data_IF_801415433179
#
_entry.id   IF_801415433179
#
_cell.length_a   1.000
_cell.length_b   1.000
_cell.length_c   1.000
_cell.angle_alpha   90.00
_cell.angle_beta   90.00
_cell.angle_gamma   90.00
#
_symmetry.space_group_name_H-M   'P 1'
#
loop_
_entity.id
_entity.type
_entity.pdbx_description
1 polymer ?
#
# COMPACT_ATOMS: atom_id res chain seq x y z
N UNK A 1 11.44 -21.57 17.10
CA UNK A 1 12.08 -22.08 16.06
C UNK A 1 11.01 -21.36 15.13
N UNK A 2 11.08 -20.30 14.58
CA UNK A 2 10.37 -19.84 13.21
C UNK A 2 10.94 -20.70 12.35
N UNK A 3 9.55 -21.43 11.70
CA UNK A 3 9.57 -21.25 10.10
C UNK A 3 9.70 -20.76 9.09
N UNK A 4 10.87 -20.29 9.04
CA UNK A 4 11.43 -19.94 7.88
C UNK A 4 10.61 -20.14 6.19
N UNK A 5 9.25 -19.62 5.82
CA UNK A 5 8.36 -19.67 4.65
C UNK A 5 9.56 -19.17 3.65
N UNK A 6 10.00 -20.79 3.09
CA UNK A 6 10.81 -20.48 1.75
C UNK A 6 10.26 -19.57 0.51
N UNK A 7 10.65 -18.68 0.28
CA UNK A 7 10.05 -17.47 -0.46
C UNK A 7 10.16 -18.41 -2.16
N UNK A 8 9.24 -18.83 -2.49
CA UNK A 8 9.05 -19.60 -3.91
C UNK A 8 9.23 -18.61 -4.60
N UNK A 9 10.62 -19.28 -5.65
CA UNK A 9 11.29 -17.98 -6.37
C UNK A 9 9.26 -17.91 -7.77
N UNK A 10 9.38 -17.12 -8.48
CA UNK A 10 8.27 -17.23 -9.62
C UNK A 10 8.60 -17.90 -10.50
N UNK A 11 7.30 -18.88 -11.08
CA UNK A 11 7.57 -20.09 -11.74
C UNK A 11 7.78 -18.80 -13.62
N UNK A 12 8.80 -19.94 -14.09
CA UNK A 12 8.44 -19.19 -15.01
C UNK A 12 7.61 -19.22 -16.58
N UNK A 13 7.01 -17.54 -16.57
CA UNK A 13 6.06 -17.51 -17.65
C UNK A 13 6.26 -17.94 -18.80
N UNK A 14 6.25 -19.18 -19.36
CA UNK A 14 5.98 -19.59 -20.53
C UNK A 14 4.52 -19.38 -21.07
N UNK A 15 3.94 -18.62 -22.03
CA UNK A 15 2.66 -18.86 -22.85
C UNK A 15 2.68 -20.00 -23.45
N UNK A 16 1.35 -20.51 -23.07
CA UNK A 16 1.08 -21.29 -24.34
C UNK A 16 -0.48 -20.96 -24.34
N UNK A 17 -0.64 -22.50 -25.41
CA UNK A 17 -2.13 -22.28 -26.15
C UNK A 17 -3.29 -22.66 -24.63
N UNK A 18 -3.96 -21.66 -23.89
CA UNK A 18 -5.06 -22.28 -22.99
C UNK A 18 -6.53 -22.35 -23.37
N UNK A 19 -6.78 -23.05 -24.63
CA UNK A 19 -7.90 -23.61 -24.98
C UNK A 19 -8.35 -24.78 -24.27
N UNK A 20 -9.37 -24.64 -23.76
CA UNK A 20 -10.24 -25.56 -22.80
C UNK A 20 -9.05 -25.95 -21.48
N UNK A 21 -8.33 -25.07 -21.23
CA UNK A 21 -7.16 -25.34 -20.24
C UNK A 21 -7.89 -24.88 -18.70
N UNK A 22 -8.82 -24.21 -18.25
CA UNK A 22 -9.38 -23.67 -16.90
C UNK A 22 -10.52 -24.19 -16.97
N UNK A 23 -11.31 -24.17 -18.11
CA UNK A 23 -12.99 -24.47 -18.22
C UNK A 23 -12.92 -24.78 -19.40
N UNK A 24 -13.89 -26.12 -19.30
CA UNK A 24 -13.79 -27.76 -20.11
C UNK A 24 -15.53 -26.64 -20.96
N UNK A 25 -15.77 -27.73 -22.05
CA UNK A 25 -16.89 -27.69 -22.78
C UNK A 25 -17.93 -27.35 -22.23
N UNK A 26 -18.09 -28.32 -21.64
CA UNK A 26 -19.59 -28.60 -20.69
C UNK A 26 -19.72 -27.58 -19.79
N UNK A 27 -18.60 -26.95 -18.67
CA UNK A 27 -18.23 -25.80 -18.03
C UNK A 27 -18.98 -24.59 -18.62
N UNK A 28 -18.41 -24.24 -20.05
CA UNK A 28 -18.87 -22.91 -20.70
C UNK A 28 -20.56 -23.07 -21.15
N UNK A 29 -21.03 -24.04 -21.20
CA UNK A 29 -22.26 -24.18 -21.68
C UNK A 29 -23.17 -23.68 -20.44
N UNK A 30 -22.81 -24.31 -19.13
CA UNK A 30 -23.34 -23.79 -17.79
C UNK A 30 -23.29 -22.69 -17.96
N UNK A 31 -21.86 -21.47 -17.82
CA UNK A 31 -21.88 -20.31 -17.64
C UNK A 31 -22.52 -19.92 -18.74
N UNK A 32 -22.96 -20.00 -20.06
CA UNK A 32 -23.42 -19.39 -21.31
C UNK A 32 -24.97 -19.49 -20.81
N UNK A 33 -26.00 -20.38 -19.99
CA UNK A 33 -26.77 -20.71 -19.91
C UNK A 33 -27.25 -19.93 -18.70
N UNK A 34 -26.18 -19.48 -17.59
CA UNK A 34 -26.85 -18.95 -16.59
C UNK A 34 -26.34 -17.45 -16.71
N UNK A 35 -27.66 -16.47 -16.71
CA UNK A 35 -28.02 -15.18 -16.98
C UNK A 35 -27.95 -14.26 -15.32
N UNK A 36 -28.27 -15.17 -14.61
CA UNK A 36 -28.12 -14.31 -13.12
C UNK A 36 -26.92 -14.54 -12.42
N UNK A 37 -26.42 -12.85 -12.06
CA UNK A 37 -25.45 -12.72 -12.20
C UNK A 37 -24.41 -13.31 -10.56
N UNK A 38 -25.73 -14.13 -9.52
CA UNK A 38 -25.16 -14.77 -8.56
C UNK A 38 -25.24 -16.33 -8.84
N UNK A 39 -25.71 -16.16 -9.19
CA UNK A 39 -25.54 -18.39 -10.28
C UNK A 39 -24.52 -18.26 -10.62
N UNK A 40 -24.21 -17.21 -11.59
CA UNK A 40 -23.01 -17.35 -12.27
C UNK A 40 -21.48 -17.23 -11.51
N UNK A 41 -21.52 -15.98 -10.50
CA UNK A 41 -20.71 -16.35 -9.37
C UNK A 41 -20.45 -17.52 -8.60
N UNK A 42 -21.62 -18.39 -8.34
CA UNK A 42 -21.65 -19.78 -8.16
C UNK A 42 -20.71 -21.04 -8.93
N UNK A 43 -21.25 -20.81 -10.33
CA UNK A 43 -20.78 -21.68 -11.70
C UNK A 43 -18.91 -21.33 -11.14
N UNK A 44 -18.83 -19.77 -11.97
CA UNK A 44 -17.23 -19.78 -12.14
C UNK A 44 -16.80 -20.13 -10.63
N UNK A 45 -17.37 -20.05 -9.85
CA UNK A 45 -16.71 -20.83 -7.90
C UNK A 45 -15.78 -22.02 -8.19
N UNK A 46 -17.25 -23.07 -8.35
CA UNK A 46 -16.75 -24.62 -9.26
C UNK A 46 -16.08 -24.83 -10.15
N UNK A 47 -15.94 -24.31 -11.08
CA UNK A 47 -15.65 -24.14 -12.48
C UNK A 47 -14.05 -24.25 -12.38
N UNK A 48 -14.06 -22.86 -11.84
CA UNK A 48 -12.41 -22.16 -11.55
C UNK A 48 -11.32 -22.89 -10.49
N UNK A 49 -12.18 -23.59 -9.45
CA UNK A 49 -11.56 -23.98 -8.19
C UNK A 49 -11.27 -23.07 -7.27
N UNK A 50 -11.97 -21.88 -7.39
CA UNK A 50 -11.63 -20.92 -5.97
C UNK A 50 -11.53 -21.04 -4.81
N UNK A 51 -10.77 -22.19 -3.93
CA UNK A 51 -10.52 -22.36 -2.54
C UNK A 51 -10.17 -21.06 -1.99
N UNK A 52 -10.40 -20.07 -1.76
CA UNK A 52 -9.61 -18.61 -1.24
C UNK A 52 -11.28 -18.71 0.01
N UNK A 53 -10.71 -18.22 1.22
CA UNK A 53 -11.29 -17.14 2.11
C UNK A 53 -11.93 -15.97 1.71
N UNK A 54 -13.10 -15.84 2.02
CA UNK A 54 -13.91 -14.45 2.23
C UNK A 54 -13.27 -13.19 2.56
N UNK A 55 -12.84 -12.30 2.70
CA UNK A 55 -13.28 -11.44 1.36
C UNK A 55 -12.64 -11.46 0.24
N UNK A 56 -11.37 -12.12 -0.05
CA UNK A 56 -11.02 -12.43 -1.43
C UNK A 56 -11.25 -13.09 -2.33
N UNK A 57 -12.27 -14.40 -2.07
CA UNK A 57 -13.24 -14.88 -3.09
C UNK A 57 -14.20 -13.79 -3.87
N UNK A 58 -14.63 -13.52 -3.14
CA UNK A 58 -15.57 -12.11 -3.37
C UNK A 58 -14.84 -11.54 -4.78
N UNK A 59 -13.80 -10.77 -4.61
CA UNK A 59 -13.00 -9.97 -5.05
C UNK A 59 -12.50 -10.49 -6.39
N UNK A 60 -12.41 -11.75 -6.72
CA UNK A 60 -12.02 -12.67 -7.72
C UNK A 60 -12.86 -13.24 -8.47
N UNK A 61 -13.95 -13.52 -7.83
CA UNK A 61 -15.15 -13.96 -8.69
C UNK A 61 -15.84 -12.74 -9.18
N UNK A 62 -15.63 -11.56 -8.38
CA UNK A 62 -16.76 -10.53 -9.44
C UNK A 62 -15.17 -10.32 -10.55
N UNK A 63 -13.81 -10.05 -10.39
CA UNK A 63 -12.98 -10.23 -11.73
C UNK A 63 -13.21 -11.41 -12.48
N UNK A 64 -13.65 -12.55 -12.21
CA UNK A 64 -14.10 -13.51 -13.95
C UNK A 64 -15.53 -12.92 -14.20
N UNK A 65 -16.13 -12.46 -13.34
CA UNK A 65 -18.26 -12.20 -13.81
C UNK A 65 -17.98 -11.09 -14.92
N UNK A 66 -17.55 -10.41 -14.16
CA UNK A 66 -16.57 -8.88 -15.26
C UNK A 66 -16.51 -9.32 -16.52
N UNK A 67 -15.29 -10.21 -16.51
CA UNK A 67 -14.35 -11.18 -17.25
C UNK A 67 -15.95 -11.52 -18.41
N UNK A 68 -16.56 -12.30 -18.27
CA UNK A 68 -17.62 -13.00 -18.67
C UNK A 68 -18.91 -11.93 -18.95
N UNK A 69 -19.20 -11.01 -18.79
CA UNK A 69 -20.40 -10.14 -18.60
C UNK A 69 -19.49 -9.30 -19.81
N UNK A 70 -18.45 -8.91 -19.60
CA UNK A 70 -17.06 -8.10 -21.45
C UNK A 70 -17.75 -8.99 -22.28
N UNK A 71 -17.42 -10.40 -22.14
CA UNK A 71 -17.05 -11.54 -23.22
C UNK A 71 -18.50 -11.45 -24.30
N UNK A 72 -19.84 -11.33 -23.19
CA UNK A 72 -20.91 -11.57 -23.42
C UNK A 72 -21.69 -9.92 -24.52
N UNK A 73 -21.21 -8.65 -24.14
CA UNK A 73 -20.96 -7.29 -24.84
C UNK A 73 -20.13 -7.35 -26.16
N UNK A 74 -18.90 -8.02 -25.93
CA UNK A 74 -18.52 -8.52 -27.10
C UNK A 74 -18.84 -9.51 -28.53
N UNK A 75 -19.63 -10.09 -27.99
CA UNK A 75 -20.05 -10.95 -28.48
C UNK A 75 -19.21 -11.96 -29.06
N UNK A 76 -18.42 -12.24 -28.05
CA UNK A 76 -17.47 -13.46 -28.22
C UNK A 76 -18.04 -15.30 -28.38
N UNK A 77 -17.44 -15.95 -28.75
CA UNK A 77 -17.42 -17.17 -28.88
C UNK A 77 -17.03 -17.74 -27.77
N UNK A 78 -17.78 -19.27 -27.25
CA UNK A 78 -17.46 -19.98 -26.53
C UNK A 78 -16.03 -20.25 -26.20
N UNK A 79 -15.01 -20.70 -27.27
CA UNK A 79 -13.85 -21.02 -27.19
C UNK A 79 -12.69 -19.53 -26.50
N UNK A 80 -13.07 -18.49 -27.11
CA UNK A 80 -12.74 -17.17 -26.95
C UNK A 80 -13.18 -17.08 -25.46
N UNK A 81 -13.78 -16.95 -24.81
CA UNK A 81 -14.13 -16.29 -23.68
C UNK A 81 -13.69 -17.55 -22.68
N UNK A 82 -13.52 -18.79 -22.93
CA UNK A 82 -12.92 -19.77 -21.76
C UNK A 82 -11.69 -19.25 -22.18
N UNK A 83 -10.57 -19.04 -23.09
CA UNK A 83 -9.21 -18.75 -23.12
C UNK A 83 -9.14 -17.14 -22.91
N UNK A 84 -10.17 -16.36 -22.86
CA UNK A 84 -10.20 -15.24 -22.12
C UNK A 84 -10.14 -15.08 -20.65
N UNK A 85 -10.65 -16.27 -20.38
CA UNK A 85 -11.43 -16.69 -18.65
C UNK A 85 -9.63 -17.10 -18.27
N UNK A 86 -9.00 -18.04 -19.04
CA UNK A 86 -7.87 -19.10 -18.54
C UNK A 86 -6.46 -17.90 -18.62
N UNK A 87 -6.88 -16.76 -19.92
CA UNK A 87 -5.80 -15.77 -19.33
C UNK A 87 -6.01 -14.80 -18.62
N UNK A 88 -6.93 -14.34 -17.93
CA UNK A 88 -6.63 -13.38 -16.69
C UNK A 88 -6.82 -14.20 -15.59
N UNK A 89 -7.16 -15.36 -15.70
CA UNK A 89 -6.74 -16.56 -14.44
C UNK A 89 -5.31 -16.35 -14.62
N UNK A 90 -4.58 -16.76 -15.39
CA UNK A 90 -3.38 -16.82 -15.62
C UNK A 90 -2.04 -15.56 -15.21
N UNK A 91 -2.66 -14.48 -15.39
CA UNK A 91 -2.39 -13.31 -15.10
C UNK A 91 -2.81 -12.68 -13.73
N UNK A 92 -3.77 -13.04 -13.43
CA UNK A 92 -3.84 -12.73 -11.80
C UNK A 92 -2.99 -13.48 -11.06
N UNK A 93 -2.87 -14.99 -11.41
CA UNK A 93 -2.33 -16.02 -10.86
C UNK A 93 -0.40 -14.95 -10.92
N UNK A 94 0.19 -14.86 -11.93
CA UNK A 94 1.43 -14.54 -12.28
C UNK A 94 1.97 -12.97 -11.26
N UNK A 95 0.50 -12.05 -11.29
CA UNK A 95 1.05 -11.07 -10.34
C UNK A 95 0.76 -11.18 -8.75
N UNK A 96 0.17 -12.63 -8.00
CA UNK A 96 -0.15 -12.77 -7.04
C UNK A 96 0.98 -13.72 -6.50
N UNK A 97 1.91 -14.16 -7.59
CA UNK A 97 3.22 -14.79 -7.18
C UNK A 97 3.89 -14.13 -6.53
N UNK A 98 4.68 -12.89 -6.54
CA UNK A 98 5.37 -11.81 -5.94
C UNK A 98 4.85 -10.64 -5.56
N UNK A 99 5.09 -10.96 -4.15
CA UNK A 99 4.92 -9.52 -3.10
C UNK A 99 5.56 -7.99 -3.64
N UNK A 100 6.45 -8.21 -5.06
CA UNK A 100 7.23 -7.36 -5.78
C UNK A 100 6.37 -6.66 -6.86
N UNK A 101 6.65 -5.38 -7.36
CA UNK A 101 6.13 -5.26 -8.49
C UNK A 101 6.12 -5.69 -9.41
N UNK A 102 5.51 -6.60 -10.17
CA UNK A 102 5.74 -7.13 -11.80
C UNK A 102 4.92 -6.77 -13.06
N UNK A 103 4.28 -5.69 -12.71
CA UNK A 103 3.47 -5.07 -13.40
C UNK A 103 3.78 -4.89 -15.20
N UNK A 104 4.89 -4.90 -15.36
CA UNK A 104 5.13 -4.89 -16.65
C UNK A 104 5.99 -5.76 -16.75
N UNK A 105 5.88 -7.27 -16.35
CA UNK A 105 6.18 -8.51 -16.39
C UNK A 105 4.90 -9.07 -16.74
N UNK A 106 3.58 -8.75 -15.84
CA UNK A 106 1.76 -9.51 -16.30
C UNK A 106 1.60 -8.47 -17.31
N UNK A 107 2.16 -7.52 -17.89
CA UNK A 107 1.34 -7.05 -18.82
C UNK A 107 2.12 -7.73 -20.35
N UNK A 108 3.36 -7.75 -20.16
CA UNK A 108 4.50 -8.66 -21.31
C UNK A 108 3.49 -10.32 -21.75
N UNK A 109 3.32 -10.75 -20.46
CA UNK A 109 3.05 -12.26 -20.37
C UNK A 109 1.27 -11.62 -20.84
N UNK A 110 0.79 -11.19 -20.58
CA UNK A 110 -0.85 -10.85 -21.04
C UNK A 110 0.09 -10.54 -22.90
N UNK A 111 0.19 -9.99 -23.02
CA UNK A 111 0.15 -9.31 -24.77
C UNK A 111 0.94 -10.62 -25.13
N UNK A 112 2.03 -11.82 -24.60
CA UNK A 112 2.44 -12.82 -25.59
C UNK A 112 1.27 -13.75 -25.50
N UNK A 113 0.28 -13.72 -24.22
CA UNK A 113 -0.88 -15.02 -24.43
C UNK A 113 -1.85 -14.58 -25.69
N UNK A 114 -2.21 -13.28 -25.40
CA UNK A 114 -3.22 -12.61 -26.53
C UNK A 114 -2.70 -12.76 -27.98
N UNK A 115 -1.12 -12.60 -28.15
CA UNK A 115 -0.94 -13.19 -29.68
C UNK A 115 -0.75 -14.58 -29.96
N UNK A 116 -0.27 -15.54 -29.03
CA UNK A 116 -0.87 -17.08 -28.94
C UNK A 116 -2.10 -17.23 -29.83
N UNK A 117 -2.60 -16.57 -29.16
CA UNK A 117 -4.00 -16.83 -29.47
C UNK A 117 -5.10 -15.97 -30.64
N UNK A 118 -3.75 -15.05 -31.40
CA UNK A 118 -4.49 -14.20 -32.69
C UNK A 118 -3.26 -14.95 -34.17
N UNK A 119 -2.49 -15.03 -34.01
CA UNK A 119 -1.74 -15.84 -34.94
C UNK A 119 -1.49 -17.18 -35.06
N UNK A 120 -1.74 -17.86 -36.30
CA UNK A 120 -1.72 -18.93 -36.79
C UNK A 120 -0.37 -20.10 -36.92
N UNK A 121 -0.10 -20.53 -35.33
CA UNK A 121 1.39 -21.45 -35.98
C UNK A 121 0.79 -22.71 -34.61
N UNK A 122 0.73 -23.48 -35.48
CA UNK A 122 0.72 -24.83 -34.74
C UNK A 122 1.92 -25.26 -34.57
N UNK A 123 2.36 -25.98 -33.28
CA UNK A 123 1.96 -26.47 -32.12
C UNK A 123 1.61 -24.86 -30.91
N UNK A 124 2.50 -23.81 -31.47
CA UNK A 124 2.40 -22.93 -30.70
C UNK A 124 1.33 -21.56 -29.85
N UNK A 125 0.75 -21.62 -30.74
CA UNK A 125 -0.23 -20.52 -31.86
C UNK A 125 -1.59 -21.27 -32.37
N UNK A 126 -2.50 -20.52 -31.80
CA UNK A 126 -4.15 -20.89 -32.68
C UNK A 126 -4.89 -18.86 -33.01
N UNK A 127 -5.13 -19.22 -33.88
CA UNK A 127 -5.65 -18.03 -34.69
C UNK A 127 -7.63 -17.85 -34.11
N UNK A 128 -7.64 -17.90 -32.58
CA UNK A 128 -8.92 -17.53 -32.72
C UNK A 128 -9.39 -16.38 -32.00
N UNK A 129 -8.64 -14.94 -31.77
CA UNK A 129 -8.82 -13.78 -31.86
C UNK A 129 -8.57 -12.95 -33.15
N UNK A 130 -9.19 -12.18 -33.75
CA UNK A 130 -8.56 -11.10 -35.03
C UNK A 130 -8.15 -9.94 -34.43
N UNK A 131 -7.50 -9.19 -35.13
CA UNK A 131 -6.41 -8.24 -34.65
C UNK A 131 -7.53 -6.87 -33.71
N UNK A 132 -9.02 -6.86 -34.08
CA UNK A 132 -9.75 -5.97 -33.65
C UNK A 132 -10.13 -6.30 -32.12
N UNK A 133 -10.37 -7.49 -32.33
CA UNK A 133 -10.88 -8.12 -30.62
C UNK A 133 -9.52 -8.26 -30.19
N UNK A 134 -8.52 -8.76 -30.27
CA UNK A 134 -7.38 -8.45 -29.69
C UNK A 134 -6.84 -7.23 -28.84
N UNK A 135 -7.51 -5.89 -29.55
CA UNK A 135 -7.23 -4.59 -29.33
C UNK A 135 -8.40 -4.28 -28.29
N UNK A 136 -9.71 -4.43 -28.30
CA UNK A 136 -10.92 -4.58 -27.33
C UNK A 136 -10.22 -5.04 -26.00
N UNK A 137 -9.81 -6.54 -26.10
CA UNK A 137 -9.33 -6.80 -25.10
C UNK A 137 -8.36 -6.01 -24.18
N UNK A 138 -7.27 -6.11 -24.78
CA UNK A 138 -6.03 -5.49 -24.33
C UNK A 138 -6.63 -3.98 -23.56
N UNK A 139 -7.44 -3.34 -24.05
CA UNK A 139 -8.19 -2.15 -24.06
C UNK A 139 -9.06 -2.22 -22.40
N UNK A 140 -9.65 -3.64 -22.65
CA UNK A 140 -10.70 -3.63 -21.68
C UNK A 140 -9.68 -3.97 -20.09
N UNK A 141 -8.53 -5.31 -20.72
CA UNK A 141 -7.97 -5.12 -19.07
C UNK A 141 -6.81 -3.89 -18.66
N UNK A 142 -6.69 -3.17 -19.41
CA UNK A 142 -6.01 -2.11 -19.49
C UNK A 142 -6.78 -1.40 -18.73
N UNK A 143 -7.97 -1.01 -18.79
CA UNK A 143 -8.87 0.12 -18.37
C UNK A 143 -9.19 -0.92 -16.81
N UNK A 144 -9.40 -2.14 -17.34
CA UNK A 144 -10.05 -2.37 -15.33
C UNK A 144 -8.86 -3.20 -14.46
N UNK A 145 -8.49 -4.46 -15.21
CA UNK A 145 -7.36 -4.90 -14.37
C UNK A 145 -5.97 -4.07 -13.98
N UNK A 146 -5.02 -3.64 -15.22
CA UNK A 146 -3.71 -3.07 -14.76
C UNK A 146 -4.23 -1.66 -14.08
N UNK A 147 -5.49 -1.09 -13.86
CA UNK A 147 -5.80 -0.05 -13.47
C UNK A 147 -5.94 -0.12 -12.06
N UNK A 148 -6.35 -1.17 -11.79
CA UNK A 148 -6.39 -1.71 -10.28
C UNK A 148 -5.41 -2.50 -9.56
N UNK A 149 -4.36 -2.25 -10.11
CA UNK A 149 -3.16 -3.63 -10.21
C UNK A 149 -2.93 -3.22 -8.90
N UNK A 150 -2.74 -2.41 -8.07
CA UNK A 150 -2.10 -2.05 -6.89
C UNK A 150 -3.66 -2.41 -5.72
N UNK A 151 -4.40 -2.64 -5.82
CA UNK A 151 -5.55 -3.11 -5.61
C UNK A 151 -5.77 -4.91 -5.37
N UNK A 152 -5.49 -5.43 -6.34
CA UNK A 152 -4.92 -7.25 -6.61
C UNK A 152 -3.76 -7.54 -6.28
N UNK A 153 -3.06 -6.20 -6.70
CA UNK A 153 -1.93 -6.69 -5.31
C UNK A 153 -1.98 -6.95 -3.55
N UNK A 154 -2.22 -6.09 -3.12
CA UNK A 154 -2.75 -5.56 -1.92
C UNK A 154 -3.39 -6.97 -1.27
N UNK A 155 -4.71 -7.11 -1.90
CA UNK A 155 -5.52 -7.95 -1.28
C UNK A 155 -4.86 -9.24 -1.34
N UNK A 156 -3.79 -9.74 -2.46
CA UNK A 156 -3.65 -11.05 -2.81
C UNK A 156 -2.13 -11.64 -2.02
N UNK A 157 -1.44 -10.71 -2.16
CA UNK A 157 0.21 -11.14 -1.43
C UNK A 157 0.05 -11.08 -0.35
N UNK A 158 1.10 -11.81 0.43
CA UNK A 158 1.53 -11.57 2.02
C UNK A 158 2.53 -10.49 2.01
N UNK A 159 1.98 -9.73 3.29
CA UNK A 159 3.24 -8.82 3.60
C UNK A 159 4.29 -9.09 4.04
N UNK A 160 5.40 -8.82 3.17
CA UNK A 160 6.83 -9.32 3.76
C UNK A 160 7.40 -7.82 4.54
N UNK A 161 7.53 -8.30 5.98
CA UNK A 161 7.81 -7.41 7.02
C UNK A 161 9.96 -8.02 7.03
N UNK A 162 10.68 -7.05 6.63
CA UNK A 162 12.06 -7.20 7.03
C UNK A 162 12.24 -6.87 8.20
N UNK A 163 13.12 -8.00 8.93
CA UNK A 163 13.41 -7.52 10.39
C UNK A 163 14.91 -7.40 10.53
N UNK A 164 15.28 -6.08 10.61
CA UNK A 164 16.31 -5.83 10.37
C UNK A 164 17.52 -5.91 12.15
N UNK A 165 18.15 -6.83 11.91
CA UNK A 165 18.94 -6.95 13.39
C UNK A 165 20.35 -6.26 12.93
N UNK A 166 20.94 -5.00 13.48
CA UNK A 166 21.99 -4.59 12.99
C UNK A 166 23.33 -5.17 14.72
N UNK A 167 24.20 -5.72 14.26
CA UNK A 167 25.58 -5.95 14.69
C UNK A 167 26.32 -5.25 14.64
N UNK A 168 26.84 -4.43 15.22
CA UNK A 168 28.01 -3.20 15.03
C UNK A 168 29.34 -3.92 15.58
N UNK A 169 30.37 -4.11 15.30
CA UNK A 169 31.45 -4.72 15.16
C UNK A 169 32.44 -3.74 16.13
N UNK A 170 32.64 -3.83 17.22
CA UNK A 170 33.21 -3.01 17.97
C UNK A 170 32.42 -2.27 19.69
N UNK A 171 31.75 -2.74 19.73
CA UNK A 171 30.59 -2.47 20.70
C UNK A 171 30.81 -3.95 21.92
N UNK A 172 30.94 -3.67 22.99
CA UNK A 172 31.56 -5.06 24.09
C UNK A 172 29.74 -5.55 24.20
N UNK A 173 29.25 -6.85 23.54
CA UNK A 173 28.16 -7.51 23.67
C UNK A 173 27.59 -7.14 25.04
N UNK A 174 26.67 -6.45 24.63
CA UNK A 174 25.41 -6.30 26.48
C UNK A 174 25.06 -7.43 26.24
N UNK A 175 25.07 -8.14 27.77
CA UNK A 175 25.09 -9.18 27.82
C UNK A 175 23.04 -9.36 27.69
N UNK A 176 22.54 -10.55 27.52
CA UNK A 176 21.15 -10.58 27.17
C UNK A 176 20.33 -9.86 29.35
N UNK A 177 19.82 -8.76 29.23
CA UNK A 177 19.10 -8.30 30.25
C UNK A 177 17.94 -9.38 30.54
N UNK A 178 18.28 -10.18 31.36
CA UNK A 178 16.75 -11.06 31.70
C UNK A 178 15.77 -10.28 32.38
N UNK A 179 14.84 -9.99 31.68
CA UNK A 179 13.80 -9.25 31.96
C UNK A 179 12.95 -10.41 33.05
N UNK A 180 13.24 -10.01 33.89
CA UNK A 180 12.92 -10.27 35.13
C UNK A 180 12.04 -9.18 35.77
N UNK A 181 10.71 -8.54 35.62
CA UNK A 181 9.48 -8.41 36.37
C UNK A 181 9.72 -6.85 36.96
N UNK A 182 8.82 -6.42 36.35
CA UNK A 182 7.56 -4.90 37.30
C UNK A 182 7.90 -3.92 36.66
N UNK A 183 6.90 -2.86 35.97
CA UNK A 183 6.06 -2.27 36.42
C UNK A 183 5.11 -2.28 35.13
N UNK A 184 3.84 -2.49 34.95
CA UNK A 184 2.81 -2.08 34.27
C UNK A 184 2.29 -0.83 33.89
N UNK A 185 2.04 -0.36 32.72
CA UNK A 185 1.28 0.47 32.42
C UNK A 185 0.29 0.36 31.19
N UNK A 186 -0.73 0.34 31.03
CA UNK A 186 -1.71 0.43 30.37
C UNK A 186 -1.88 1.72 29.40
N UNK A 187 -2.07 1.49 27.81
CA UNK A 187 -2.33 2.58 27.35
C UNK A 187 -2.65 2.42 25.97
N UNK A 188 -3.49 2.12 25.73
CA UNK A 188 -4.38 2.13 24.24
C UNK A 188 -3.88 3.26 23.23
N UNK A 189 -3.08 3.18 21.73
CA UNK A 189 -3.40 3.89 21.12
C UNK A 189 -4.81 4.07 20.04
N UNK A 190 -5.81 4.91 20.75
CA UNK A 190 -6.90 5.14 19.58
C UNK A 190 -6.97 6.47 18.63
N UNK A 191 -7.18 5.77 17.44
CA UNK A 191 -7.46 7.16 16.40
C UNK A 191 -8.35 8.13 16.42
N UNK A 192 -7.24 8.95 16.23
CA UNK A 192 -8.27 10.44 15.48
C UNK A 192 -9.01 10.36 14.71
N UNK A 193 -9.75 11.32 14.98
CA UNK A 193 -11.12 11.84 14.43
C UNK A 193 -11.70 13.19 15.62
N UNK A 194 -11.58 14.40 14.77
CA UNK A 194 -11.88 15.83 15.55
C UNK A 194 -13.36 15.45 14.84
N UNK A 195 -14.48 16.53 15.53
CA UNK A 195 -14.18 18.14 16.06
C UNK A 195 -14.78 18.42 17.13
N UNK A 196 -14.63 19.38 17.59
CA UNK A 196 -15.85 21.14 17.85
C UNK A 196 -16.08 21.24 19.44
N UNK A 197 -15.62 22.39 19.91
CA UNK A 197 -16.26 23.33 20.49
C UNK A 197 -16.83 23.05 21.96
N UNK A 198 -16.17 24.02 23.28
CA UNK A 198 -16.93 25.14 23.68
C UNK A 198 -15.78 25.27 25.05
N UNK A 199 -15.47 26.72 25.03
CA UNK A 199 -15.29 27.58 26.64
C UNK A 199 -15.80 27.25 27.48
N UNK A 200 -14.17 27.42 28.62
CA UNK A 200 -14.66 28.38 29.76
C UNK A 200 -13.25 28.96 30.76
N UNK A 201 -13.33 29.42 30.97
CA UNK A 201 -12.29 30.88 31.49
C UNK A 201 -12.47 29.88 32.86
N UNK A 202 -10.42 29.85 33.57
CA UNK A 202 -9.76 30.64 34.77
C UNK A 202 -10.32 30.02 35.96
N UNK A 203 -9.50 30.53 36.81
CA UNK A 203 -8.10 30.26 37.31
C UNK A 203 -8.02 29.80 38.96
N UNK A 204 -6.69 29.67 38.80
CA UNK A 204 -6.24 29.66 40.45
C UNK A 204 -4.75 28.79 41.15
N UNK A 205 -4.10 29.56 41.17
CA UNK A 205 -2.75 29.28 42.00
C UNK A 205 -1.88 28.56 42.68
N UNK A 206 -0.74 29.00 42.00
CA UNK A 206 0.37 28.20 42.94
C UNK A 206 0.07 27.93 44.51
N UNK A 207 1.64 26.77 44.49
CA UNK A 207 1.85 26.15 45.43
C UNK A 207 3.06 25.42 45.83
N UNK A 208 3.79 26.33 45.98
CA UNK A 208 5.48 26.21 46.47
C UNK A 208 5.65 24.88 47.49
N UNK A 209 6.45 24.26 47.35
CA UNK A 209 6.95 22.97 47.93
C UNK A 209 8.47 22.79 47.63
N UNK A 210 9.07 23.63 47.53
CA UNK A 210 11.15 22.86 47.72
C UNK A 210 11.17 22.10 47.70
N UNK A 211 12.46 22.02 48.50
CA UNK A 211 13.70 20.90 47.59
C UNK A 211 13.54 20.21 48.44
N UNK A 212 13.56 18.41 47.83
CA UNK A 212 14.16 17.43 48.48
C UNK A 212 15.98 17.05 48.19
N UNK A 213 16.88 17.28 48.63
CA UNK A 213 18.10 17.12 48.89
C UNK A 213 18.66 16.10 49.80
N UNK A 214 19.08 14.97 48.72
CA UNK A 214 20.18 14.39 49.08
C UNK A 214 19.95 12.89 48.45
N UNK A 215 21.08 12.21 47.93
CA UNK A 215 22.31 11.37 48.15
C UNK A 215 22.95 10.94 46.71
N UNK A 216 24.10 11.83 47.56
CA UNK A 216 25.22 12.05 46.14
C UNK A 216 26.04 10.69 46.35
N UNK A 217 26.20 10.12 45.29
CA UNK A 217 27.66 9.35 44.89
C UNK A 217 27.71 9.88 42.90
N UNK A 218 28.79 10.15 42.99
CA UNK A 218 29.26 10.74 41.57
C UNK A 218 28.94 9.43 40.51
N UNK A 219 27.76 9.40 39.95
CA UNK A 219 27.66 8.48 38.76
C UNK A 219 27.88 9.38 37.42
N UNK A 220 29.34 8.74 36.71
CA UNK A 220 29.23 9.12 35.19
C UNK A 220 27.92 9.94 34.62
N UNK A 221 26.50 9.04 34.99
CA UNK A 221 25.56 9.40 34.32
C UNK A 221 25.04 10.84 34.92
N UNK A 222 25.34 11.08 36.35
CA UNK A 222 24.39 12.61 36.51
C UNK A 222 25.60 13.50 35.99
N UNK A 223 26.47 13.32 35.84
CA UNK A 223 27.41 14.58 35.52
C UNK A 223 27.11 14.88 33.57
N UNK A 224 26.43 13.64 32.94
CA UNK A 224 26.15 13.79 31.24
C UNK A 224 24.87 13.79 31.64
N UNK A 225 24.02 14.16 32.54
CA UNK A 225 22.88 14.74 32.35
C UNK A 225 22.90 16.11 33.02
N UNK A 226 23.93 16.67 33.82
CA UNK A 226 23.77 18.35 33.93
C UNK A 226 24.45 18.91 32.94
N UNK A 227 25.46 17.73 31.91
CA UNK A 227 26.29 18.45 30.77
C UNK A 227 24.83 18.97 29.57
N UNK A 228 23.75 17.69 29.30
CA UNK A 228 22.73 17.59 28.53
C UNK A 228 21.73 18.88 28.64
N UNK A 229 21.54 18.37 30.16
CA UNK A 229 20.94 20.09 30.58
C UNK A 229 21.19 21.34 30.43
N UNK A 230 22.79 21.77 30.47
CA UNK A 230 23.01 22.84 30.22
C UNK A 230 22.90 23.18 28.64
N UNK A 231 23.21 22.18 27.94
CA UNK A 231 23.28 22.28 26.97
C UNK A 231 21.76 22.47 25.63
N UNK A 232 21.07 22.04 26.51
CA UNK A 232 19.95 22.15 25.94
C UNK A 232 19.02 24.09 26.07
N UNK A 233 19.69 23.92 27.35
CA UNK A 233 19.15 25.57 28.28
C UNK A 233 19.87 26.94 27.10
N UNK A 234 21.36 26.68 26.86
CA UNK A 234 22.12 27.02 25.87
C UNK A 234 21.55 27.70 24.64
N UNK A 235 20.75 26.41 23.93
CA UNK A 235 20.85 26.29 22.45
C UNK A 235 19.20 26.87 22.50
N UNK A 236 18.16 26.79 23.97
CA UNK A 236 16.90 27.17 24.10
C UNK A 236 17.25 28.86 24.17
N UNK A 237 17.92 29.50 24.85
CA UNK A 237 18.06 30.40 24.77
C UNK A 237 18.77 31.63 23.19
N UNK A 238 19.55 30.36 22.64
CA UNK A 238 20.14 30.94 21.16
C UNK A 238 18.95 30.80 20.50
N UNK A 239 18.18 29.96 20.23
CA UNK A 239 17.05 29.87 19.48
C UNK A 239 15.98 31.14 19.90
N UNK A 240 16.08 31.61 20.95
CA UNK A 240 14.84 32.37 21.33
C UNK A 240 15.25 33.69 21.16
N UNK A 241 16.49 34.23 21.06
CA UNK A 241 16.84 35.36 20.45
C UNK A 241 16.95 35.17 18.83
N UNK A 242 17.19 34.12 18.31
CA UNK A 242 16.96 34.05 16.83
C UNK A 242 15.61 34.42 16.73
N UNK A 243 14.43 33.71 17.14
CA UNK A 243 13.15 33.88 17.24
C UNK A 243 12.69 35.86 17.00
N UNK A 244 13.07 36.00 18.32
CA UNK A 244 12.95 37.58 18.50
C UNK A 244 13.72 38.67 18.00
N UNK A 245 15.00 38.13 16.92
CA UNK A 245 15.56 38.76 16.11
C UNK A 245 14.57 38.77 14.39
N UNK A 246 13.98 37.94 14.35
CA UNK A 246 13.35 37.46 13.44
C UNK A 246 12.04 38.28 13.03
N UNK A 247 11.41 38.48 14.45
CA UNK A 247 10.04 38.99 14.50
C UNK A 247 10.48 40.40 14.80
N UNK A 248 11.74 41.41 15.46
CA UNK A 248 12.01 42.29 15.04
C UNK A 248 12.11 43.15 13.84
N UNK A 249 13.40 42.04 13.08
CA UNK A 249 13.06 43.00 11.50
C UNK A 249 11.86 42.90 10.76
N UNK A 250 10.99 42.10 11.04
CA UNK A 250 9.90 41.82 10.41
C UNK A 250 8.73 43.08 10.65
N UNK A 251 8.75 42.88 12.09
CA UNK A 251 7.96 44.62 12.53
C UNK A 251 8.41 46.14 11.87
N UNK A 252 9.85 45.94 11.54
CA UNK A 252 10.86 47.06 11.08
C UNK A 252 10.61 46.99 9.84
N UNK A 253 10.35 45.66 9.14
CA UNK A 253 10.40 45.72 7.95
C UNK A 253 8.50 46.07 7.37
N UNK A 254 7.82 45.94 8.46
CA UNK A 254 5.96 46.45 8.34
C UNK A 254 6.21 47.93 8.23
N UNK A 255 6.49 48.61 9.29
CA UNK A 255 6.56 49.91 9.24
C UNK A 255 7.35 50.54 8.50
N UNK A 256 8.46 49.82 7.96
CA UNK A 256 8.99 51.00 6.95
C UNK A 256 8.34 50.80 5.40
N UNK A 257 7.66 49.49 5.64
CA UNK A 257 6.41 49.86 4.25
C UNK A 257 5.21 50.87 4.40
N UNK A 258 4.52 50.68 5.90
CA UNK A 258 3.95 51.80 6.22
C UNK A 258 4.26 53.28 5.78
N UNK A 259 4.97 53.19 6.32
CA UNK A 259 5.99 55.00 5.83
C UNK A 259 6.05 55.63 4.93
N UNK A 260 6.78 54.39 3.81
CA UNK A 260 6.40 54.44 2.75
C UNK A 260 5.55 54.58 1.94
N UNK A 261 4.12 54.14 2.38
CA UNK A 261 2.91 54.03 1.65
C UNK A 261 2.44 55.47 2.31
N UNK A 262 2.70 56.22 3.64
CA UNK A 262 2.02 57.40 4.35
C UNK A 262 3.01 58.78 2.96
N UNK A 263 4.16 58.39 3.20
CA UNK A 263 4.55 59.90 2.14
C UNK A 263 4.19 59.42 0.82
N UNK A 264 4.14 57.98 0.32
CA UNK A 264 3.81 58.34 -1.18
C UNK A 264 1.63 59.17 -1.39
N UNK A 265 1.31 58.66 -0.19
CA UNK A 265 -0.28 59.59 -0.25
C UNK A 265 -0.06 61.16 0.22
N UNK A 266 1.07 61.64 0.96
CA UNK A 266 1.19 63.03 0.94
C UNK A 266 1.62 63.45 -0.02
N UNK A 267 2.81 62.69 -0.88
CA UNK A 267 2.81 63.63 -2.55
C UNK A 267 1.79 63.43 -3.56
N UNK A 268 1.10 63.20 -3.09
CA UNK A 268 -0.65 63.34 -4.02
C UNK A 268 -1.11 64.30 -4.01
N UNK A 269 -1.45 65.33 -3.10
CA UNK A 269 -2.09 65.81 -2.93
C UNK A 269 -1.39 67.76 -3.48
#
# INVERSE_FOLDING_TARGET
>A
MILAGKIKEPDPLNPKVLLWADVSYSDMEEIENTKAIPELKRTLCCVLGVNIPEPRRGVLLELYVHTVLFCRESNFNREQTSVLLSIVKSMHQANTETPLNNMGHCYAYCSELLLCHSVRRPPFSISLFSSEEVTQILKYLLNTYFRHYNLYKYIFTPQVRLDLSFSYSGMPDEDPVTETDAVSSDGYCKKENEPETAEREQPIEAMNTGPEVANKDPSPKSELRTIIQQEMREEMIHMSRQLEQRLKESADRLNSALTSLETNLQGKK
#
